data_IF_294744442777
#
_entry.id   IF_294744442777
#
_cell.length_a   1.000
_cell.length_b   1.000
_cell.length_c   1.000
_cell.angle_alpha   90.00
_cell.angle_beta   90.00
_cell.angle_gamma   90.00
#
_symmetry.space_group_name_H-M   'P 1'
#
loop_
_entity.id
_entity.type
_entity.pdbx_description
1 polymer ?
#
# COMPACT_ATOMS: atom_id res chain seq x y z
N UNK A 1 9.80 -23.02 13.46
CA UNK A 1 8.52 -22.15 12.81
C UNK A 1 7.48 -22.02 13.86
N UNK A 2 7.26 -21.30 14.40
CA UNK A 2 5.75 -21.73 15.14
C UNK A 2 4.76 -21.00 14.12
N UNK A 3 3.86 -21.93 14.60
CA UNK A 3 2.81 -21.74 13.39
C UNK A 3 1.39 -20.81 14.47
N UNK A 4 0.93 -20.23 13.90
CA UNK A 4 0.07 -19.02 14.44
C UNK A 4 -1.38 -19.96 14.79
N UNK A 5 -1.69 -20.13 16.22
CA UNK A 5 -2.75 -20.53 16.77
C UNK A 5 -3.94 -19.72 15.67
N UNK A 6 -5.34 -20.84 15.60
CA UNK A 6 -6.46 -20.36 15.42
C UNK A 6 -7.19 -18.81 15.77
N UNK A 7 -6.82 -19.15 17.10
CA UNK A 7 -7.37 -18.21 18.16
C UNK A 7 -6.85 -16.17 17.70
N UNK A 8 -5.47 -16.47 17.26
CA UNK A 8 -4.30 -15.36 16.80
C UNK A 8 -4.48 -14.71 15.08
N UNK A 9 -5.79 -15.75 14.21
CA UNK A 9 -5.77 -15.62 12.79
C UNK A 9 -7.03 -14.70 12.90
N UNK A 10 -7.32 -13.62 12.56
CA UNK A 10 -8.37 -12.89 12.19
C UNK A 10 -8.92 -12.99 10.80
N UNK A 11 -9.82 -13.62 9.89
CA UNK A 11 -10.50 -13.46 8.68
C UNK A 11 -11.15 -12.32 8.23
N UNK A 12 -10.55 -11.31 7.28
CA UNK A 12 -11.30 -10.11 6.71
C UNK A 12 -12.24 -10.31 5.95
N UNK A 13 -13.31 -10.36 5.90
CA UNK A 13 -14.00 -10.49 4.22
C UNK A 13 -14.79 -9.29 3.90
N UNK A 14 -15.03 -8.17 4.84
CA UNK A 14 -15.40 -6.85 4.04
C UNK A 14 -13.98 -5.59 5.03
N UNK A 15 -14.86 -4.30 3.98
CA UNK A 15 -13.71 -3.49 4.51
C UNK A 15 -13.79 -3.22 6.14
N UNK A 16 -12.61 -3.37 6.99
CA UNK A 16 -12.71 -3.25 8.44
C UNK A 16 -11.59 -2.21 8.86
N UNK A 17 -12.24 -1.61 9.95
CA UNK A 17 -11.58 -0.93 10.86
C UNK A 17 -10.72 -1.25 11.72
N UNK A 18 -9.25 -1.05 12.14
CA UNK A 18 -8.90 -1.58 13.43
C UNK A 18 -7.90 -0.56 14.48
N UNK A 19 -8.33 -0.48 15.63
CA UNK A 19 -7.73 1.13 16.19
C UNK A 19 -6.39 0.53 17.49
N UNK A 20 -5.62 0.56 17.25
CA UNK A 20 -4.66 0.06 18.61
C UNK A 20 -3.67 1.82 19.26
N UNK A 21 -4.06 1.95 20.00
CA UNK A 21 -3.44 3.52 20.85
C UNK A 21 -4.44 4.56 19.60
N UNK A 22 -3.16 5.34 19.30
CA UNK A 22 -3.45 6.43 18.53
C UNK A 22 -3.02 6.25 16.69
N UNK A 23 -2.85 4.70 16.65
CA UNK A 23 -2.72 4.24 14.96
C UNK A 23 -4.18 3.33 14.97
N UNK A 24 -4.49 3.47 14.05
CA UNK A 24 -5.62 2.79 13.20
C UNK A 24 -5.25 2.45 11.82
N UNK A 25 -6.07 1.52 11.36
CA UNK A 25 -5.88 0.11 10.28
C UNK A 25 -7.29 0.06 9.61
N UNK A 26 -7.13 0.69 8.26
CA UNK A 26 -8.17 0.39 7.51
C UNK A 26 -7.91 -0.55 6.68
N UNK A 27 -8.64 -2.11 6.33
CA UNK A 27 -8.22 -3.02 5.94
C UNK A 27 -9.16 -3.66 4.63
N UNK A 28 -8.73 -3.20 3.65
CA UNK A 28 -9.10 -3.76 2.33
C UNK A 28 -9.05 -5.31 1.74
N UNK A 29 -9.65 -5.93 2.30
CA UNK A 29 -10.03 -7.49 1.54
C UNK A 29 -10.28 -7.67 0.18
N UNK A 30 -10.05 -8.53 -0.74
CA UNK A 30 -10.44 -8.80 -2.31
C UNK A 30 -12.15 -8.81 -1.85
N UNK A 31 -12.70 -8.46 -3.22
CA UNK A 31 -14.22 -8.49 -2.78
C UNK A 31 -14.98 -10.26 -3.09
N UNK A 32 -13.63 -10.89 -3.37
CA UNK A 32 -14.02 -11.87 -3.89
C UNK A 32 -12.75 -12.77 -3.82
N UNK A 33 -12.68 -14.28 -4.09
CA UNK A 33 -11.26 -14.79 -4.41
C UNK A 33 -11.49 -14.93 -5.89
N UNK A 34 -9.64 -14.93 -5.77
CA UNK A 34 -9.26 -14.61 -7.18
C UNK A 34 -8.47 -16.15 -7.50
N UNK A 35 -8.27 -16.58 -9.12
CA UNK A 35 -7.49 -17.73 -9.24
C UNK A 35 -5.35 -16.90 -8.84
N UNK A 36 -5.51 -15.81 -9.05
CA UNK A 36 -4.21 -15.04 -9.62
C UNK A 36 -4.08 -14.48 -7.62
N UNK A 37 -3.08 -15.55 -6.67
CA UNK A 37 -3.23 -15.03 -6.07
C UNK A 37 -2.45 -13.31 -5.45
N UNK A 38 -1.92 -12.65 -6.52
CA UNK A 38 -1.91 -11.66 -6.29
C UNK A 38 -3.17 -10.60 -6.46
N UNK A 39 -3.91 -11.25 -7.43
CA UNK A 39 -5.22 -10.32 -6.99
C UNK A 39 -5.87 -10.60 -5.68
N UNK A 40 -5.59 -11.82 -4.69
CA UNK A 40 -6.26 -11.86 -3.52
C UNK A 40 -5.80 -10.79 -2.73
N UNK A 41 -4.92 -9.86 -2.77
CA UNK A 41 -3.98 -9.19 -1.87
C UNK A 41 -4.78 -7.95 -1.11
N UNK A 42 -4.26 -8.43 0.34
CA UNK A 42 -4.65 -7.15 1.30
C UNK A 42 -4.25 -6.03 0.69
N UNK A 43 -5.06 -5.14 1.11
CA UNK A 43 -4.90 -3.54 0.85
C UNK A 43 -4.78 -2.97 2.83
N UNK A 44 -4.21 -2.07 2.67
CA UNK A 44 -4.42 -1.92 4.66
C UNK A 44 -3.75 -0.12 4.19
N UNK A 45 -5.03 0.86 4.83
CA UNK A 45 -4.54 2.09 5.30
C UNK A 45 -3.96 2.12 6.92
N UNK A 46 -2.90 2.79 6.67
CA UNK A 46 -2.17 3.23 8.18
C UNK A 46 -2.05 4.63 8.53
N UNK A 47 -3.06 4.75 9.47
CA UNK A 47 -3.08 6.40 9.88
C UNK A 47 -2.23 6.21 11.35
N UNK A 48 -1.63 7.26 11.55
CA UNK A 48 -1.02 7.49 12.99
C UNK A 48 -0.46 9.05 12.94
N UNK A 49 -0.74 9.73 14.21
CA UNK A 49 0.02 10.58 14.00
C UNK A 49 -1.08 11.93 13.04
N UNK A 50 -1.56 12.01 12.45
CA UNK A 50 -2.04 12.71 10.82
C UNK A 50 -1.65 12.13 9.78
N UNK A 51 -0.15 11.10 10.32
CA UNK A 51 0.06 10.45 9.02
C UNK A 51 -0.48 9.26 8.11
N UNK A 52 -0.49 9.19 6.90
CA UNK A 52 -1.00 7.99 6.00
C UNK A 52 -0.06 7.05 5.28
N UNK A 53 -0.14 5.94 5.58
CA UNK A 53 0.82 4.77 4.71
C UNK A 53 -0.24 4.03 4.10
N UNK A 54 0.34 3.68 2.72
CA UNK A 54 -0.90 2.76 1.80
C UNK A 54 -0.15 1.91 1.49
N UNK A 55 -0.68 0.56 1.99
CA UNK A 55 0.29 -0.78 1.50
C UNK A 55 -0.83 -2.00 0.45
N UNK A 56 -0.69 -1.82 -0.81
CA UNK A 56 -1.50 -2.47 -1.50
C UNK A 56 -1.49 -3.97 -1.74
N UNK A 57 0.12 -4.85 -0.99
CA UNK A 57 0.40 -5.63 -1.35
C UNK A 57 0.95 -6.15 -2.75
N UNK A 58 0.61 -6.98 -3.35
CA UNK A 58 1.11 -7.59 -4.69
C UNK A 58 -0.19 -7.34 -5.91
N UNK A 59 -1.27 -6.31 -5.60
CA UNK A 59 -2.59 -6.24 -6.05
C UNK A 59 -1.78 -6.01 -7.76
N UNK A 60 -2.53 -6.33 -8.46
CA UNK A 60 -2.57 -6.30 -10.15
C UNK A 60 -3.92 -5.95 -10.79
N UNK A 61 -4.39 -5.74 -11.34
CA UNK A 61 -5.45 -5.30 -12.50
C UNK A 61 -6.65 -5.32 -11.94
N UNK A 62 -7.20 -6.75 -11.28
CA UNK A 62 -8.59 -6.76 -11.19
C UNK A 62 -8.14 -6.21 -9.46
N UNK A 63 -7.58 -6.44 -8.95
CA UNK A 63 -7.48 -5.96 -7.10
C UNK A 63 -7.43 -4.48 -7.31
N UNK A 64 -6.22 -3.71 -8.00
CA UNK A 64 -6.62 -3.05 -8.29
C UNK A 64 -8.07 -2.17 -8.29
N UNK A 65 -8.27 -2.49 -9.88
CA UNK A 65 -10.25 -1.86 -10.23
C UNK A 65 -10.77 -2.27 -8.79
N UNK A 66 -10.87 -2.81 -7.84
CA UNK A 66 -11.43 -2.54 -7.04
C UNK A 66 -11.19 -1.98 -6.20
N UNK A 67 -9.61 -1.59 -5.38
CA UNK A 67 -9.28 -0.27 -4.98
C UNK A 67 -9.89 0.88 -5.51
N UNK A 68 -9.91 0.99 -7.01
CA UNK A 68 -10.21 2.47 -7.55
C UNK A 68 -11.66 2.55 -7.39
N UNK A 69 -12.32 1.54 -6.26
CA UNK A 69 -14.38 1.73 -6.16
C UNK A 69 -14.02 2.09 -5.03
N UNK A 70 -13.09 2.15 -4.33
CA UNK A 70 -13.38 2.49 -2.53
C UNK A 70 -12.64 4.17 -2.48
N UNK A 71 -13.19 4.77 -1.27
CA UNK A 71 -13.40 6.01 -1.24
C UNK A 71 -11.43 6.65 -0.36
N UNK A 72 -10.70 5.86 -1.40
CA UNK A 72 -9.02 6.32 -0.76
C UNK A 72 -8.97 7.69 -1.15
N UNK A 73 -8.08 7.46 0.36
CA UNK A 73 -7.82 9.34 0.74
C UNK A 73 -6.33 9.19 -0.12
N UNK A 74 -5.89 10.66 -0.30
CA UNK A 74 -4.65 10.77 -0.19
C UNK A 74 -3.67 10.59 0.37
N UNK A 75 -2.28 9.94 0.40
CA UNK A 75 -1.29 9.07 1.45
C UNK A 75 0.00 10.01 1.77
N UNK A 76 0.57 10.03 2.42
CA UNK A 76 1.70 10.39 2.80
C UNK A 76 3.01 9.47 2.19
N UNK A 77 2.68 8.24 2.70
CA UNK A 77 3.75 7.22 1.77
C UNK A 77 3.09 6.06 1.44
N UNK A 78 3.05 5.28 0.09
CA UNK A 78 2.68 4.30 -0.62
C UNK A 78 3.68 3.60 -0.86
N UNK A 79 3.46 2.58 -0.10
CA UNK A 79 4.32 0.79 -0.80
C UNK A 79 4.25 0.07 -2.12
N UNK A 80 4.31 0.75 -2.86
CA UNK A 80 3.87 1.06 -4.52
C UNK A 80 3.31 -0.69 -4.93
N UNK A 81 2.22 -0.98 -5.31
CA UNK A 81 2.00 -2.41 -5.32
C UNK A 81 3.02 -3.12 -6.19
N UNK A 82 3.08 -4.58 -6.60
CA UNK A 82 3.33 -5.31 -6.93
C UNK A 82 4.70 -4.65 -7.39
N UNK A 83 5.55 -4.97 -6.06
CA UNK A 83 6.71 -4.11 -6.37
C UNK A 83 7.39 -3.27 -6.97
N UNK A 84 6.52 -2.29 -7.59
CA UNK A 84 6.98 -1.32 -8.77
C UNK A 84 6.64 -1.89 -10.38
N UNK A 85 6.31 -3.16 -9.93
CA UNK A 85 6.01 -3.74 -11.87
C UNK A 85 5.09 -2.73 -12.35
N UNK A 86 4.92 -3.02 -13.54
CA UNK A 86 3.80 -2.14 -14.69
C UNK A 86 2.58 -3.00 -14.01
N UNK A 87 1.62 -2.87 -14.00
CA UNK A 87 0.24 -3.56 -14.16
C UNK A 87 -0.91 -2.12 -14.69
N UNK A 88 -1.95 -3.20 -15.26
CA UNK A 88 -2.89 -2.16 -15.95
C UNK A 88 -3.80 -1.57 -14.23
N UNK A 89 -3.93 -0.55 -14.49
CA UNK A 89 -4.90 0.57 -13.74
C UNK A 89 -3.47 1.21 -12.84
N UNK A 90 -2.53 0.63 -12.51
CA UNK A 90 -1.19 0.84 -11.29
C UNK A 90 -0.93 2.56 -11.27
N UNK A 91 -1.20 3.19 -12.71
CA UNK A 91 -0.93 4.61 -12.71
C UNK A 91 -2.02 5.09 -12.29
N UNK A 92 -3.60 5.00 -12.37
CA UNK A 92 -4.54 5.50 -11.96
C UNK A 92 -4.79 5.78 -10.58
N UNK A 93 -3.82 4.44 -9.76
CA UNK A 93 -4.06 4.04 -8.35
C UNK A 93 -3.18 4.84 -7.68
N UNK A 94 -1.77 5.38 -8.46
CA UNK A 94 -0.98 6.19 -8.00
C UNK A 94 -1.44 7.84 -7.93
N UNK A 95 -2.54 7.77 -9.04
CA UNK A 95 -2.97 9.48 -9.30
C UNK A 95 -4.25 9.71 -7.72
N UNK A 96 -5.18 8.74 -7.56
CA UNK A 96 -5.58 8.59 -6.87
C UNK A 96 -4.87 8.81 -5.13
N UNK A 97 -4.31 8.21 -5.00
CA UNK A 97 -3.34 7.86 -3.49
C UNK A 97 -2.47 9.42 -3.74
N UNK A 98 -2.07 9.93 -5.11
CA UNK A 98 -1.06 11.00 -4.97
C UNK A 98 -0.30 11.23 -3.42
N UNK A 99 1.21 10.25 -3.22
CA UNK A 99 1.77 10.03 -2.96
C UNK A 99 2.96 10.98 -2.46
N UNK A 100 3.42 11.43 -1.32
CA UNK A 100 4.32 12.60 -1.43
C UNK A 100 5.60 11.53 -1.53
N UNK A 101 5.73 10.38 -0.94
CA UNK A 101 6.84 9.05 -0.73
C UNK A 101 6.43 8.01 -1.49
N UNK A 102 7.11 7.36 -2.45
CA UNK A 102 6.77 5.94 -2.96
C UNK A 102 8.31 5.04 -2.62
N UNK A 103 7.84 4.04 -2.10
CA UNK A 103 8.47 2.60 -1.68
C UNK A 103 8.72 1.86 -2.40
N UNK A 104 9.14 1.50 -3.49
CA UNK A 104 9.55 0.30 -4.43
C UNK A 104 10.59 -0.76 -3.51
N UNK A 105 9.91 -1.79 -3.33
CA UNK A 105 10.53 -3.37 -3.03
C UNK A 105 11.36 -3.89 -4.46
N UNK A 106 11.94 -3.29 -5.02
CA UNK A 106 12.45 -4.16 -6.12
C UNK A 106 14.18 -2.84 -6.17
N UNK A 107 14.49 -2.96 -7.35
CA UNK A 107 15.65 -2.24 -7.90
C UNK A 107 15.27 -0.53 -8.26
N UNK A 108 13.98 -0.50 -8.99
CA UNK A 108 13.37 0.37 -9.42
C UNK A 108 12.18 0.15 -9.76
N UNK A 109 11.49 1.23 -10.26
CA UNK A 109 10.02 0.89 -10.69
C UNK A 109 10.25 0.55 -11.91
N UNK A 110 8.81 -0.39 -12.95
CA UNK A 110 9.22 -0.06 -14.39
C UNK A 110 8.22 0.86 -15.26
N UNK A 111 8.71 1.81 -16.28
CA UNK A 111 8.57 2.59 -17.36
C UNK A 111 7.17 3.27 -16.36
N UNK A 112 5.95 2.45 -17.05
CA UNK A 112 4.90 2.87 -16.91
C UNK A 112 4.71 3.78 -15.45
N UNK A 113 4.77 2.70 -14.43
CA UNK A 113 4.57 2.96 -12.76
C UNK A 113 5.80 4.20 -12.09
N UNK A 114 6.92 4.25 -12.86
CA UNK A 114 8.16 5.01 -12.52
C UNK A 114 7.67 6.36 -13.19
N UNK A 115 6.63 6.61 -14.45
CA UNK A 115 5.88 7.97 -14.97
C UNK A 115 5.09 8.14 -13.94
N UNK A 116 4.12 7.57 -13.88
CA UNK A 116 2.54 7.92 -12.93
C UNK A 116 3.34 8.50 -11.82
N UNK A 117 4.25 7.82 -10.80
CA UNK A 117 4.79 8.46 -9.89
C UNK A 117 5.68 9.64 -10.17
N UNK A 118 6.40 9.52 -11.16
CA UNK A 118 7.00 10.95 -11.25
C UNK A 118 5.80 12.39 -11.51
N UNK A 119 4.81 11.61 -12.33
CA UNK A 119 3.14 12.84 -12.34
C UNK A 119 2.85 13.45 -11.37
N UNK A 120 3.08 12.67 -10.48
CA UNK A 120 2.15 13.32 -9.38
C UNK A 120 3.37 13.66 -8.07
N UNK A 121 4.77 14.15 -8.62
CA UNK A 121 5.82 14.61 -7.78
C UNK A 121 6.28 13.53 -6.50
N UNK A 122 6.21 12.13 -6.75
CA UNK A 122 6.06 11.55 -5.60
C UNK A 122 8.14 11.15 -5.51
N UNK A 123 8.24 11.57 -4.32
CA UNK A 123 9.85 11.05 -3.94
C UNK A 123 9.87 9.43 -3.46
N UNK A 124 10.59 8.26 -4.43
CA UNK A 124 11.07 7.51 -4.71
C UNK A 124 12.13 6.57 -4.36
N UNK A 125 11.97 5.60 -2.87
CA UNK A 125 12.64 5.03 -2.47
C UNK A 125 12.66 3.56 -3.05
N UNK A 126 13.91 3.16 -3.07
CA UNK A 126 14.05 1.41 -3.49
C UNK A 126 14.68 0.90 -2.11
N UNK A 127 13.75 -0.55 -1.87
CA UNK A 127 14.58 -1.43 -0.89
C UNK A 127 15.80 -2.02 -1.58
N UNK A 128 15.91 -2.13 -2.75
CA UNK A 128 17.38 -2.85 -3.19
C UNK A 128 18.64 -2.67 -2.41
N UNK A 129 19.00 -1.48 -2.20
CA UNK A 129 20.17 -1.55 -1.82
C UNK A 129 20.41 -1.32 -0.23
N UNK A 130 19.20 -1.15 0.49
CA UNK A 130 18.82 -0.41 2.01
C UNK A 130 17.81 -0.74 2.37
N UNK A 131 17.27 -0.63 3.71
CA UNK A 131 15.81 -1.00 4.61
C UNK A 131 15.67 0.39 4.44
N UNK A 132 14.34 1.33 4.12
CA UNK A 132 13.77 2.69 3.89
C UNK A 132 12.86 2.59 5.17
N UNK A 133 13.35 3.66 6.35
CA UNK A 133 12.90 3.66 7.64
C UNK A 133 12.04 4.47 7.75
N UNK A 134 10.65 4.49 8.16
CA UNK A 134 10.12 5.78 8.37
C UNK A 134 9.66 5.42 10.23
N UNK A 135 9.67 7.09 10.27
CA UNK A 135 9.64 7.74 11.74
C UNK A 135 8.37 8.87 11.93
N UNK A 136 7.53 8.66 12.94
CA UNK A 136 6.39 9.36 12.87
C UNK A 136 6.26 10.05 14.26
N UNK A 137 6.50 11.39 14.53
CA UNK A 137 6.91 11.90 16.01
C UNK A 137 6.14 13.33 15.78
N UNK A 138 5.04 12.92 16.19
CA UNK A 138 4.57 14.55 16.88
C UNK A 138 4.30 14.91 15.60
N UNK A 139 3.41 14.07 14.54
CA UNK A 139 2.99 14.69 13.49
C UNK A 139 3.88 14.94 12.36
N UNK A 140 5.42 14.31 12.61
CA UNK A 140 6.34 14.71 11.47
C UNK A 140 6.74 13.52 10.71
N UNK A 141 6.76 13.26 9.69
CA UNK A 141 7.18 12.06 9.30
C UNK A 141 8.89 12.10 8.56
N UNK A 142 9.74 11.29 8.91
CA UNK A 142 10.91 11.19 9.03
C UNK A 142 11.64 10.12 7.80
N UNK A 143 12.08 10.34 6.92
CA UNK A 143 12.40 8.84 6.02
C UNK A 143 14.30 8.76 6.06
N UNK A 144 14.25 7.29 6.42
CA UNK A 144 16.13 7.19 7.14
C UNK A 144 15.88 5.77 5.07
#
# INVERSE_FOLDING_TARGET
EERLQEEQILTVEENSVFTFGDLQLTVYPPGKQYDSANNNSIAVLAQFEGKTFFFAGDAKKKRIEELLEEELPRVDVYKVAYHGRDSDNGGELVEILQPRIAVVTAREAEEETARALSDVGAEVYSTYKADVHFTVSDGILDVR
#
